data_IF_641557513829
#
_entry.id   IF_641557513829
#
_cell.length_a   1.000
_cell.length_b   1.000
_cell.length_c   1.000
_cell.angle_alpha   90.00
_cell.angle_beta   90.00
_cell.angle_gamma   90.00
#
_symmetry.space_group_name_H-M   'P 1'
#
loop_
_entity.id
_entity.type
_entity.pdbx_description
1 polymer ?
#
# COMPACT_ATOMS: atom_id res chain seq x y z
N UNK A 1 15.03 -0.71 -4.52
CA UNK A 1 15.19 -2.00 -4.89
C UNK A 1 13.94 -2.99 -4.36
N UNK A 2 13.59 -4.42 -4.78
CA UNK A 2 12.58 -4.78 -4.17
C UNK A 2 12.38 -5.31 -2.80
N UNK A 3 13.56 -5.69 -2.50
CA UNK A 3 13.44 -6.03 -1.09
C UNK A 3 13.33 -4.75 0.22
N UNK A 4 14.13 -3.53 -0.76
CA UNK A 4 13.93 -2.25 0.03
C UNK A 4 12.08 -2.13 0.08
N UNK A 5 11.48 -2.12 -0.96
CA UNK A 5 9.56 -2.08 -1.12
C UNK A 5 8.95 -3.26 -0.24
N UNK A 6 9.48 -4.70 0.23
CA UNK A 6 8.92 -5.53 0.87
C UNK A 6 9.45 -4.95 2.25
N UNK A 7 10.24 -5.18 2.43
CA UNK A 7 10.46 -4.61 3.77
C UNK A 7 9.46 -3.25 3.96
N UNK A 8 9.55 -2.35 3.45
CA UNK A 8 8.59 -1.05 3.51
C UNK A 8 6.87 -1.77 3.69
N UNK A 9 6.78 -2.23 3.00
CA UNK A 9 5.32 -3.08 3.02
C UNK A 9 5.14 -3.44 4.68
N UNK A 10 5.88 -4.97 4.30
CA UNK A 10 5.63 -5.46 5.58
C UNK A 10 5.31 -4.32 6.76
N UNK A 11 6.59 -3.61 7.56
CA UNK A 11 6.42 -2.34 8.61
C UNK A 11 4.94 -1.34 8.11
N UNK A 12 4.65 -1.42 7.04
CA UNK A 12 3.35 -0.26 7.07
C UNK A 12 2.64 -0.71 8.43
N UNK A 13 1.82 0.63 8.77
CA UNK A 13 1.15 0.57 9.89
C UNK A 13 -0.22 -0.05 9.58
N UNK A 14 -1.03 -0.22 8.28
CA UNK A 14 -1.90 -1.55 8.10
C UNK A 14 -1.91 -2.70 8.14
N UNK A 15 -0.51 -3.35 7.84
CA UNK A 15 0.39 -3.86 8.15
C UNK A 15 0.24 -4.95 9.79
N UNK A 16 1.19 -3.43 10.26
CA UNK A 16 1.13 -3.70 11.46
C UNK A 16 -0.31 -4.05 12.50
N UNK A 17 -0.78 -3.17 12.34
CA UNK A 17 -2.50 -3.02 13.20
C UNK A 17 -3.06 -4.35 13.00
N UNK A 18 -3.25 -4.95 11.40
CA UNK A 18 -3.34 -6.40 11.39
C UNK A 18 -3.02 -7.23 11.76
N UNK A 19 -1.67 -7.23 11.75
CA UNK A 19 -0.78 -8.82 12.71
C UNK A 19 -1.30 -8.19 13.95
N UNK A 20 -1.22 -7.02 14.62
CA UNK A 20 -1.67 -7.31 16.20
C UNK A 20 -2.96 -7.54 16.85
N UNK A 21 -4.17 -6.80 15.77
CA UNK A 21 -5.27 -7.68 15.97
C UNK A 21 -5.06 -9.21 15.99
N UNK A 22 -4.84 -9.68 14.97
CA UNK A 22 -4.32 -11.55 14.48
C UNK A 22 -3.65 -11.92 15.67
N UNK A 23 -2.56 -11.30 16.42
CA UNK A 23 -1.93 -12.02 17.62
C UNK A 23 -2.81 -11.42 18.85
N UNK A 24 -4.05 -11.01 19.11
CA UNK A 24 -4.95 -10.56 19.90
C UNK A 24 -4.19 -9.58 21.26
N UNK A 25 -3.51 -8.36 20.80
CA UNK A 25 -3.21 -7.92 21.62
C UNK A 25 -4.68 -6.45 21.59
N UNK A 26 -5.58 -6.41 20.52
CA UNK A 26 -7.01 -5.88 20.85
C UNK A 26 -7.64 -6.35 21.96
N UNK A 27 -7.36 -7.48 22.34
CA UNK A 27 -8.66 -7.83 23.54
C UNK A 27 -7.29 -7.45 24.76
N UNK A 28 -5.81 -7.40 24.74
CA UNK A 28 -5.29 -7.26 26.06
C UNK A 28 -5.10 -5.53 25.98
N UNK A 29 -5.34 -4.73 25.31
CA UNK A 29 -4.72 -3.45 25.32
C UNK A 29 -5.66 -2.93 26.52
N UNK A 30 -5.18 -2.33 26.80
CA UNK A 30 -6.06 -1.08 28.19
C UNK A 30 -5.79 0.14 27.52
N UNK A 31 -6.52 1.03 26.85
CA UNK A 31 -6.20 2.21 26.48
C UNK A 31 -7.11 3.22 26.98
N UNK A 32 -7.24 4.59 27.42
CA UNK A 32 -8.09 5.18 28.21
C UNK A 32 -8.19 6.46 26.75
N UNK A 33 -8.09 6.13 25.76
CA UNK A 33 -7.87 7.19 24.23
C UNK A 33 -9.41 7.61 23.76
N UNK A 34 -9.91 8.89 23.50
CA UNK A 34 -11.23 9.10 23.18
C UNK A 34 -10.98 8.55 21.31
N UNK A 35 -12.21 8.83 20.87
CA UNK A 35 -12.63 8.10 19.39
C UNK A 35 -12.23 8.95 18.69
N UNK A 36 -11.34 9.18 17.75
CA UNK A 36 -11.54 9.20 16.53
C UNK A 36 -10.16 9.00 15.49
N UNK A 37 -8.98 9.01 16.04
CA UNK A 37 -8.40 9.04 14.94
C UNK A 37 -6.70 9.09 15.70
N UNK A 38 -6.58 8.61 17.26
CA UNK A 38 -5.24 8.29 17.53
C UNK A 38 -5.18 6.19 17.84
N UNK A 39 -6.78 5.83 17.67
CA UNK A 39 -6.83 4.40 17.72
C UNK A 39 -6.11 3.63 16.50
N UNK A 40 -6.14 4.49 15.15
CA UNK A 40 -5.91 3.81 13.75
C UNK A 40 -4.33 3.20 13.75
N UNK A 41 -3.09 3.58 14.59
CA UNK A 41 -2.41 3.18 14.91
C UNK A 41 -1.72 2.45 16.27
N UNK A 42 -3.06 2.13 16.95
CA UNK A 42 -2.58 2.23 18.46
C UNK A 42 -2.10 0.61 18.65
N UNK A 43 -2.94 -0.24 18.17
CA UNK A 43 -2.57 -1.54 17.94
C UNK A 43 -0.91 -1.95 17.22
N UNK A 44 -0.77 -1.16 16.29
CA UNK A 44 0.53 -1.68 15.62
C UNK A 44 1.73 -0.90 16.22
N UNK A 45 1.56 -0.20 17.18
CA UNK A 45 2.34 0.64 18.25
C UNK A 45 2.42 -0.30 19.12
N UNK A 46 1.45 -1.34 19.84
CA UNK A 46 1.92 -1.75 20.95
C UNK A 46 2.47 -2.96 20.62
N UNK A 47 1.97 -3.92 19.75
CA UNK A 47 2.74 -4.77 18.72
C UNK A 47 4.76 -4.56 18.87
N UNK A 48 5.04 -3.43 18.27
CA UNK A 48 5.99 -3.12 18.38
C UNK A 48 6.89 -2.83 19.88
N UNK A 49 5.55 -1.91 20.28
CA UNK A 49 6.48 -2.16 21.93
C UNK A 49 6.75 -3.93 22.82
N UNK A 50 5.49 -4.35 22.44
CA UNK A 50 5.70 -5.56 22.71
C UNK A 50 7.25 -6.58 22.17
N UNK A 51 7.53 -6.20 20.97
CA UNK A 51 8.40 -6.81 20.44
C UNK A 51 9.94 -6.67 20.96
N UNK A 52 9.85 -4.75 21.29
CA UNK A 52 10.70 -4.05 22.16
C UNK A 52 11.28 -4.69 23.79
N UNK A 53 9.99 -4.47 24.32
CA UNK A 53 10.28 -5.44 25.34
C UNK A 53 10.89 -7.01 25.54
N UNK A 54 10.20 -7.55 24.41
CA UNK A 54 10.72 -9.24 24.11
C UNK A 54 12.18 -8.90 24.28
N UNK A 55 13.39 -8.01 23.02
CA UNK A 55 14.33 -7.98 22.53
C UNK A 55 14.76 -7.68 23.70
N UNK A 56 14.64 -6.40 24.99
CA UNK A 56 15.46 -6.12 25.89
C UNK A 56 15.24 -7.29 27.09
N UNK A 57 14.46 -8.30 26.94
CA UNK A 57 14.38 -9.29 28.35
C UNK A 57 15.46 -10.44 27.42
N UNK A 58 14.91 -11.37 26.38
CA UNK A 58 15.51 -12.14 25.46
C UNK A 58 16.66 -12.33 24.57
N UNK A 59 17.22 -10.67 24.35
CA UNK A 59 18.20 -10.23 23.47
C UNK A 59 17.18 -11.17 21.77
N UNK A 60 17.82 -10.29 21.09
CA UNK A 60 18.06 -10.25 19.46
C UNK A 60 17.39 -11.75 18.74
N UNK A 61 18.44 -12.69 19.48
CA UNK A 61 18.57 -14.08 18.67
C UNK A 61 17.34 -15.18 19.15
N UNK A 62 16.70 -14.66 20.54
CA UNK A 62 15.14 -15.44 21.26
C UNK A 62 14.43 -14.72 20.68
N UNK A 63 14.17 -13.20 20.58
CA UNK A 63 13.19 -12.71 20.05
C UNK A 63 12.92 -12.97 18.49
N UNK A 64 13.87 -12.96 17.65
CA UNK A 64 13.49 -13.22 16.12
C UNK A 64 13.23 -14.34 16.20
N UNK A 65 13.72 -15.56 16.59
CA UNK A 65 13.01 -16.66 16.33
C UNK A 65 11.32 -16.38 16.85
N UNK A 66 11.11 -16.42 18.40
CA UNK A 66 9.97 -16.08 18.67
C UNK A 66 9.05 -15.21 17.61
N UNK A 67 9.62 -14.37 17.06
CA UNK A 67 8.49 -13.24 16.03
C UNK A 67 8.49 -13.92 14.57
N UNK A 68 9.71 -14.41 14.15
CA UNK A 68 9.24 -15.27 13.16
C UNK A 68 8.56 -16.27 13.21
N UNK A 69 8.86 -17.23 13.73
CA UNK A 69 7.82 -18.22 14.06
C UNK A 69 6.03 -17.95 14.65
N UNK A 70 5.73 -17.44 15.46
CA UNK A 70 4.81 -17.17 16.11
C UNK A 70 3.75 -16.07 15.57
N UNK A 71 4.88 -15.10 14.86
CA UNK A 71 4.15 -14.39 14.26
C UNK A 71 3.78 -13.64 13.00
N UNK A 72 5.09 -13.99 11.89
CA UNK A 72 5.34 -13.84 10.83
C UNK A 72 5.15 -15.07 10.12
N UNK A 73 5.26 -16.18 10.38
CA UNK A 73 5.15 -17.20 9.31
C UNK A 73 3.51 -17.85 9.37
N UNK A 74 2.78 -16.92 10.45
CA UNK A 74 1.04 -17.68 11.17
C UNK A 74 0.21 -16.52 10.55
N UNK A 75 0.59 -15.55 10.09
CA UNK A 75 -0.13 -14.23 9.99
C UNK A 75 0.27 -13.37 8.77
N UNK A 76 1.31 -13.84 8.17
CA UNK A 76 1.54 -12.93 7.20
C UNK A 76 2.28 -13.72 5.87
N UNK A 77 1.23 -13.97 4.99
CA UNK A 77 1.18 -14.45 3.60
C UNK A 77 2.22 -13.60 2.94
N UNK A 78 3.77 -13.56 2.34
CA UNK A 78 5.18 -12.67 2.39
C UNK A 78 3.94 -12.43 0.85
N UNK A 79 3.87 -13.94 -0.13
CA UNK A 79 3.43 -13.20 -1.73
C UNK A 79 2.35 -12.75 -1.90
N UNK A 80 0.94 -12.38 -0.79
CA UNK A 80 0.10 -11.41 -1.27
C UNK A 80 0.80 -10.25 -1.11
N UNK A 81 1.42 -9.78 -0.15
CA UNK A 81 2.06 -8.87 -0.05
C UNK A 81 2.65 -8.30 -0.73
N UNK A 82 3.34 -9.26 -2.22
CA UNK A 82 4.09 -8.41 -2.92
C UNK A 82 3.12 -7.96 -4.42
N UNK A 83 1.76 -9.10 -4.48
CA UNK A 83 1.32 -9.35 -5.36
C UNK A 83 -0.25 -7.96 -4.89
N UNK A 84 0.11 -7.73 -3.88
CA UNK A 84 -0.84 -6.32 -3.29
C UNK A 84 -0.06 -5.07 -4.01
N UNK A 85 0.77 -5.44 -5.34
CA UNK A 85 1.11 -4.25 -6.16
C UNK A 85 0.07 -2.74 -6.71
N UNK A 86 -0.49 -2.66 -5.90
CA UNK A 86 -1.40 -1.46 -6.04
C UNK A 86 -1.11 0.10 -6.33
N UNK A 87 0.50 -0.23 -6.73
CA UNK A 87 1.13 0.71 -7.58
C UNK A 87 1.42 0.68 -8.80
N UNK A 88 0.28 1.00 -9.64
CA UNK A 88 0.45 0.59 -10.85
C UNK A 88 1.04 2.02 -11.60
N UNK A 89 0.95 3.20 -11.11
CA UNK A 89 1.60 4.02 -10.99
C UNK A 89 3.26 4.39 -11.33
N UNK A 90 3.50 3.12 -10.38
CA UNK A 90 5.04 2.98 -10.20
C UNK A 90 5.49 2.22 -11.49
N UNK A 91 4.46 0.69 -11.35
CA UNK A 91 4.78 -0.13 -12.75
C UNK A 91 4.81 0.44 -13.95
N UNK A 92 3.82 1.58 -14.19
CA UNK A 92 3.83 1.88 -15.56
C UNK A 92 4.73 3.07 -15.53
N UNK A 93 5.26 3.52 -14.79
CA UNK A 93 6.65 4.40 -14.93
C UNK A 93 7.87 3.91 -14.92
N UNK A 94 8.18 2.54 -14.57
CA UNK A 94 9.14 2.00 -14.36
C UNK A 94 9.36 1.34 -15.98
N UNK A 95 8.11 0.74 -16.94
CA UNK A 95 7.96 -0.02 -18.00
C UNK A 95 8.21 1.56 -19.21
N UNK A 96 7.67 2.61 -18.67
CA UNK A 96 7.84 3.31 -19.64
C UNK A 96 9.15 3.95 -19.94
N UNK A 97 10.19 3.96 -18.32
CA UNK A 97 11.59 4.46 -18.46
C UNK A 97 12.48 3.22 -19.12
N UNK A 98 11.68 2.13 -18.95
CA UNK A 98 12.84 0.86 -19.47
C UNK A 98 12.60 0.96 -20.44
N UNK A 99 11.47 1.09 -21.47
CA UNK A 99 11.20 1.44 -23.12
C UNK A 99 11.63 2.62 -23.86
N UNK A 100 11.80 3.54 -23.25
CA UNK A 100 12.46 5.10 -23.38
C UNK A 100 11.16 5.84 -23.99
N UNK A 101 9.65 5.79 -23.59
CA UNK A 101 8.57 6.30 -23.71
C UNK A 101 8.20 7.59 -22.90
N UNK A 102 7.34 8.21 -23.39
CA UNK A 102 7.19 9.50 -22.34
C UNK A 102 6.08 9.16 -21.88
N UNK A 103 5.80 9.20 -20.48
CA UNK A 103 4.47 9.61 -19.77
C UNK A 103 4.22 10.86 -19.70
N UNK A 104 3.04 10.71 -19.42
CA UNK A 104 2.14 12.38 -19.20
C UNK A 104 0.77 12.04 -19.04
N UNK A 105 0.26 13.11 -17.38
CA UNK A 105 -1.27 12.98 -17.59
C UNK A 105 -1.73 13.92 -17.58
N UNK A 106 -3.01 14.11 -17.82
CA UNK A 106 -3.83 15.16 -18.10
C UNK A 106 -4.52 14.68 -16.95
N UNK A 107 -5.51 16.58 -16.31
CA UNK A 107 -6.17 16.15 -15.32
C UNK A 107 -7.57 16.54 -15.62
N UNK A 108 -8.48 16.72 -14.95
CA UNK A 108 -9.54 17.73 -14.87
C UNK A 108 -10.42 17.28 -13.37
N UNK A 109 -11.44 18.41 -13.06
CA UNK A 109 -12.07 18.17 -12.04
C UNK A 109 -12.87 19.03 -12.33
N UNK A 110 -14.11 18.21 -11.97
CA UNK A 110 -15.37 18.23 -12.24
C UNK A 110 -16.01 18.28 -10.90
N UNK A 111 -17.05 19.43 -10.38
CA UNK A 111 -18.00 19.71 -10.16
C UNK A 111 -19.45 19.01 -9.61
N UNK A 112 -19.57 17.75 -9.20
CA UNK A 112 -21.38 16.77 -9.38
C UNK A 112 -22.10 17.74 -8.21
N UNK A 113 -23.01 18.93 -8.86
CA UNK A 113 -23.76 19.42 -8.33
C UNK A 113 -25.17 18.29 -7.52
N UNK A 114 -25.33 17.10 -8.05
CA UNK A 114 -26.24 16.02 -7.46
C UNK A 114 -25.50 15.43 -6.71
N UNK A 115 -24.52 14.93 -6.76
CA UNK A 115 -23.56 14.38 -4.98
C UNK A 115 -22.92 15.21 -4.43
N UNK A 116 -22.89 16.55 -4.49
CA UNK A 116 -22.14 17.15 -4.05
C UNK A 116 -20.34 16.93 -3.46
N UNK A 117 -19.98 16.93 -4.58
CA UNK A 117 -18.54 16.18 -4.86
C UNK A 117 -17.91 16.46 -5.75
N UNK A 118 -16.54 16.67 -5.74
CA UNK A 118 -15.89 16.87 -6.58
C UNK A 118 -15.10 15.14 -6.81
N UNK A 119 -15.36 15.28 -8.40
CA UNK A 119 -14.87 14.14 -9.07
C UNK A 119 -13.55 14.60 -9.88
N UNK A 120 -12.49 13.88 -9.71
CA UNK A 120 -11.39 14.07 -10.22
C UNK A 120 -11.15 13.07 -11.63
N UNK A 121 -10.89 13.46 -12.99
CA UNK A 121 -10.52 12.63 -13.96
C UNK A 121 -8.98 12.70 -14.19
N UNK A 122 -8.17 11.30 -14.21
CA UNK A 122 -7.58 11.86 -15.30
C UNK A 122 -6.64 10.86 -16.22
N UNK A 123 -6.38 11.51 -17.24
CA UNK A 123 -6.03 10.75 -18.44
C UNK A 123 -4.48 10.26 -18.37
N UNK A 124 -4.07 8.80 -18.95
CA UNK A 124 -2.40 8.63 -18.58
C UNK A 124 -2.27 8.18 -20.26
N UNK A 125 -1.62 9.53 -20.49
CA UNK A 125 -0.83 9.29 -22.13
C UNK A 125 0.52 8.54 -22.01
N UNK A 126 0.75 7.78 -22.94
CA UNK A 126 1.82 6.85 -23.10
C UNK A 126 2.41 7.49 -24.78
N UNK A 127 3.83 8.55 -24.93
CA UNK A 127 3.67 8.72 -26.21
C UNK A 127 2.56 9.46 -26.94
N UNK A 128 1.85 10.29 -26.05
CA UNK A 128 0.44 11.24 -26.61
C UNK A 128 -0.38 10.13 -27.02
N UNK A 129 -0.48 8.57 -26.89
CA UNK A 129 -1.28 8.10 -27.15
C UNK A 129 -2.27 7.79 -25.49
N UNK A 130 -3.65 7.36 -25.96
CA UNK A 130 -4.48 7.08 -24.31
C UNK A 130 -3.97 5.94 -24.19
N UNK A 131 -3.47 5.32 -23.23
CA UNK A 131 -2.97 4.39 -22.74
C UNK A 131 -3.98 3.90 -21.55
N UNK A 132 -4.88 4.74 -20.27
CA UNK A 132 -5.98 4.98 -19.44
C UNK A 132 -6.42 5.90 -18.96
N UNK A 133 -7.32 5.70 -18.57
CA UNK A 133 -8.26 6.81 -18.06
C UNK A 133 -8.92 6.16 -16.50
N UNK A 134 -8.66 7.23 -15.61
CA UNK A 134 -9.49 7.00 -14.19
C UNK A 134 -10.22 8.17 -13.50
N UNK A 135 -10.72 7.81 -12.47
CA UNK A 135 -11.90 8.41 -12.07
C UNK A 135 -11.88 8.48 -10.48
N UNK A 136 -11.97 9.66 -9.63
CA UNK A 136 -11.69 9.53 -8.47
C UNK A 136 -12.18 10.41 -7.34
N UNK A 137 -12.79 10.10 -5.95
CA UNK A 137 -12.68 11.47 -5.16
C UNK A 137 -11.99 12.39 -4.69
N UNK A 138 -10.06 11.83 -5.75
CA UNK A 138 -9.40 12.49 -5.37
C UNK A 138 -8.48 12.66 -6.57
N UNK A 139 -7.21 13.55 -6.51
CA UNK A 139 -6.66 13.04 -7.85
C UNK A 139 -5.77 12.54 -8.11
N UNK A 140 -4.60 11.76 -6.54
CA UNK A 140 -4.25 10.63 -6.03
C UNK A 140 -4.96 9.12 -6.69
N UNK A 141 -6.49 8.77 -6.51
CA UNK A 141 -7.26 7.93 -6.92
C UNK A 141 -7.56 7.68 -8.22
N UNK A 142 -7.39 8.99 -8.92
CA UNK A 142 -8.19 8.64 -10.36
C UNK A 142 -6.43 8.74 -10.82
N UNK A 143 -5.61 8.71 -11.08
CA UNK A 143 -4.51 8.48 -11.21
C UNK A 143 -3.68 7.14 -11.03
N UNK A 144 -4.56 6.72 -9.77
CA UNK A 144 -3.83 5.41 -9.70
C UNK A 144 -4.97 4.03 -10.72
N UNK A 145 -6.45 4.47 -10.74
CA UNK A 145 -6.88 4.07 -11.37
C UNK A 145 -7.09 4.19 -13.08
N UNK A 146 -6.13 5.32 -13.96
CA UNK A 146 -5.54 5.62 -14.44
C UNK A 146 -4.70 4.31 -14.93
N UNK A 147 -3.67 4.52 -14.04
CA UNK A 147 -2.40 3.81 -14.22
C UNK A 147 -2.71 2.52 -14.41
N UNK A 148 -4.11 1.42 -13.55
CA UNK A 148 -4.47 0.74 -13.54
C UNK A 148 -4.35 -0.35 -14.95
N UNK A 149 -5.42 0.63 -15.49
CA UNK A 149 -6.04 0.84 -16.88
C UNK A 149 -4.74 0.45 -18.12
N UNK A 150 -3.78 1.55 -17.67
CA UNK A 150 -2.99 1.65 -18.15
C UNK A 150 -1.82 0.23 -18.17
N UNK A 151 -1.74 -0.21 -17.12
CA UNK A 151 -0.95 -1.53 -17.04
C UNK A 151 -1.51 -3.22 -17.49
N UNK A 152 -2.75 -2.61 -17.81
CA UNK A 152 -3.71 -3.76 -18.19
C UNK A 152 -3.38 -3.85 -20.01
N UNK A 153 -3.05 -2.33 -20.47
CA UNK A 153 -3.13 -2.49 -21.45
C UNK A 153 -1.60 -2.41 -22.21
N UNK A 154 -0.55 -2.35 -21.60
CA UNK A 154 0.82 -2.50 -21.37
C UNK A 154 1.01 -4.02 -21.53
N UNK A 155 0.23 -4.95 -20.38
CA UNK A 155 0.54 -6.18 -20.66
C UNK A 155 -0.18 -6.94 -22.12
N UNK A 156 -0.86 -6.01 -23.09
CA UNK A 156 -1.26 -7.04 -23.74
C UNK A 156 -0.51 -6.53 -25.01
N UNK A 157 0.71 -5.84 -24.97
CA UNK A 157 1.02 -5.14 -26.01
C UNK A 157 2.27 -6.24 -26.10
N UNK A 158 2.59 -6.92 -27.36
CA UNK A 158 3.15 -7.86 -27.76
C UNK A 158 5.09 -7.52 -27.13
N UNK A 159 5.76 -7.75 -26.48
CA UNK A 159 7.18 -7.52 -26.60
C UNK A 159 7.87 -8.02 -27.80
N UNK A 160 8.14 -6.57 -28.30
CA UNK A 160 9.04 -6.89 -29.60
C UNK A 160 10.57 -7.06 -29.47
#
# INVERSE_FOLDING_TARGET
GFMTKLRSKIVNREILNQLAVSVGINDLLKCNVGPANSVRNLYGDALEALVGALFLDKGFKKTRKIFIKNVLNKYLIINDIVNTDNDYKSLVFEWVQKHKHNLTFTYKEEYDFNSRKSVFTTILLIDNEEFGQGQGSSKKEAEQEASARAWEKIKKVPET
#
